data_IF_004218795870
#
_entry.id   IF_004218795870
#
_cell.length_a   1.000
_cell.length_b   1.000
_cell.length_c   1.000
_cell.angle_alpha   90.00
_cell.angle_beta   90.00
_cell.angle_gamma   90.00
#
_symmetry.space_group_name_H-M   'P 1'
#
loop_
_entity.id
_entity.type
_entity.pdbx_description
1 polymer ?
#
# COMPACT_ATOMS: atom_id res chain seq x y z
N UNK A 1 -9.09 3.95 -27.69
CA UNK A 1 -7.93 4.40 -27.53
C UNK A 1 -8.03 5.01 -26.16
N UNK A 2 -7.23 4.18 -24.94
CA UNK A 2 -7.09 4.36 -23.86
C UNK A 2 -5.92 5.73 -23.39
N UNK A 3 -6.66 6.80 -22.89
CA UNK A 3 -6.32 7.96 -23.24
C UNK A 3 -5.57 8.59 -21.79
N UNK A 4 -4.64 7.40 -21.30
CA UNK A 4 -3.45 7.79 -20.27
C UNK A 4 -3.27 9.64 -20.11
N UNK A 5 -2.78 10.03 -21.42
CA UNK A 5 -2.83 11.32 -21.77
C UNK A 5 -3.10 12.61 -20.79
N UNK A 6 -4.54 12.20 -20.86
CA UNK A 6 -5.32 13.30 -20.30
C UNK A 6 -5.24 13.27 -18.84
N UNK A 7 -4.93 12.22 -18.40
CA UNK A 7 -4.80 11.93 -16.69
C UNK A 7 -3.26 12.64 -16.24
N UNK A 8 -3.11 13.52 -15.71
CA UNK A 8 -2.13 14.53 -14.70
C UNK A 8 -1.10 13.23 -14.14
N UNK A 9 -0.38 13.43 -14.89
CA UNK A 9 0.93 12.56 -13.71
C UNK A 9 0.62 11.63 -13.57
N UNK A 10 -0.53 10.41 -14.77
CA UNK A 10 -0.21 9.48 -14.30
C UNK A 10 0.80 8.93 -15.80
N UNK A 11 1.87 8.19 -14.82
CA UNK A 11 3.10 7.50 -15.82
C UNK A 11 2.77 6.33 -16.15
N UNK A 12 2.00 5.42 -15.80
CA UNK A 12 1.57 3.93 -16.00
C UNK A 12 0.26 3.82 -15.71
N UNK A 13 -0.19 2.76 -16.56
CA UNK A 13 -1.43 2.63 -16.41
C UNK A 13 -2.07 1.03 -16.87
N UNK A 14 -2.76 -0.22 -16.58
CA UNK A 14 -2.20 -1.28 -17.30
C UNK A 14 -4.01 -2.01 -16.97
N UNK A 15 -4.45 -2.40 -17.30
CA UNK A 15 -5.51 -2.88 -17.30
C UNK A 15 -6.03 -4.35 -17.98
N UNK A 16 -6.53 -4.87 -16.85
CA UNK A 16 -6.48 -6.62 -17.20
C UNK A 16 -8.10 -7.17 -16.98
N UNK A 17 -8.35 -7.78 -17.86
CA UNK A 17 -9.53 -9.00 -17.33
C UNK A 17 -9.67 -10.13 -17.66
N UNK A 18 -10.16 -11.04 -16.80
CA UNK A 18 -10.49 -12.29 -16.88
C UNK A 18 -8.55 -12.72 -16.81
N UNK A 19 -7.78 -12.27 -16.06
CA UNK A 19 -6.34 -12.43 -16.44
C UNK A 19 -5.72 -12.29 -17.62
N UNK A 20 -6.09 -11.85 -18.76
CA UNK A 20 -5.45 -11.26 -19.53
C UNK A 20 -5.51 -9.32 -20.00
N UNK A 21 -4.59 -8.62 -20.28
CA UNK A 21 -3.98 -7.40 -20.23
C UNK A 21 -4.76 -7.06 -21.58
N UNK A 22 -5.66 -6.24 -21.77
CA UNK A 22 -6.82 -5.71 -22.26
C UNK A 22 -6.36 -4.44 -23.20
N UNK A 23 -5.05 -3.83 -22.22
CA UNK A 23 -4.15 -2.57 -22.87
C UNK A 23 -3.13 -1.77 -21.33
N UNK A 24 -2.56 -1.49 -22.18
CA UNK A 24 -1.23 -1.17 -21.21
C UNK A 24 -0.74 0.24 -21.89
N UNK A 25 -0.23 1.48 -21.09
CA UNK A 25 0.26 2.56 -21.57
C UNK A 25 1.42 3.10 -20.27
N UNK A 26 2.59 3.59 -20.74
CA UNK A 26 3.72 4.46 -20.11
C UNK A 26 3.93 5.76 -20.43
N UNK A 27 4.03 6.51 -19.89
CA UNK A 27 4.88 8.11 -20.46
C UNK A 27 5.96 8.36 -19.12
N UNK A 28 6.27 9.39 -19.67
CA UNK A 28 7.12 10.23 -18.45
C UNK A 28 5.77 11.35 -18.18
N UNK A 29 6.54 12.15 -17.39
CA UNK A 29 5.84 13.16 -16.74
C UNK A 29 5.84 14.73 -18.03
N UNK A 30 4.83 15.41 -18.63
CA UNK A 30 4.93 16.44 -19.39
C UNK A 30 5.54 17.59 -18.64
N UNK A 31 6.48 18.26 -19.78
CA UNK A 31 7.00 20.02 -19.65
C UNK A 31 5.73 20.40 -18.56
N UNK A 32 4.39 20.45 -18.74
CA UNK A 32 3.78 21.84 -18.58
C UNK A 32 3.17 20.95 -17.13
N UNK A 33 3.20 19.69 -16.54
CA UNK A 33 2.91 19.38 -15.66
C UNK A 33 4.33 19.28 -14.58
N UNK A 34 5.46 19.29 -15.50
CA UNK A 34 6.66 19.65 -14.24
C UNK A 34 6.27 21.36 -13.95
N UNK A 35 6.03 22.18 -14.63
CA UNK A 35 6.03 23.49 -14.92
C UNK A 35 5.00 23.83 -13.52
N UNK A 36 3.93 22.69 -13.06
CA UNK A 36 2.99 23.22 -12.27
C UNK A 36 3.28 22.77 -11.02
N UNK A 37 4.59 21.50 -10.63
CA UNK A 37 4.85 21.32 -9.39
C UNK A 37 5.55 22.16 -8.36
N UNK A 38 5.45 22.12 -7.29
CA UNK A 38 6.44 22.71 -6.00
C UNK A 38 7.47 22.70 -6.53
N UNK A 39 8.28 24.08 -6.54
CA UNK A 39 9.79 25.03 -6.61
C UNK A 39 10.51 23.67 -6.09
N UNK A 40 10.40 23.23 -5.00
CA UNK A 40 11.14 22.55 -4.33
C UNK A 40 11.42 20.83 -5.24
N UNK A 41 10.39 20.49 -5.94
CA UNK A 41 10.50 19.47 -6.63
C UNK A 41 10.57 19.56 -7.93
N UNK A 42 10.48 20.58 -8.51
CA UNK A 42 10.86 21.30 -10.22
C UNK A 42 12.43 21.44 -10.20
N UNK A 43 13.29 20.95 -8.96
CA UNK A 43 14.41 20.83 -9.35
C UNK A 43 15.25 19.49 -9.51
N UNK A 44 13.98 18.53 -9.31
CA UNK A 44 13.94 17.21 -9.51
C UNK A 44 13.46 16.19 -10.61
N UNK A 45 13.45 17.68 -11.74
CA UNK A 45 12.59 17.58 -13.10
C UNK A 45 13.63 16.14 -13.68
N UNK A 46 14.53 15.88 -13.65
CA UNK A 46 15.86 15.11 -14.44
C UNK A 46 15.15 13.57 -13.81
N UNK A 47 14.39 13.68 -12.81
CA UNK A 47 14.48 11.97 -12.12
C UNK A 47 12.50 11.93 -12.46
N UNK A 48 11.89 12.86 -13.43
CA UNK A 48 10.74 12.44 -14.30
C UNK A 48 11.05 12.36 -15.71
N UNK A 49 12.13 11.31 -16.14
CA UNK A 49 12.34 10.66 -17.22
C UNK A 49 10.80 9.97 -17.58
N UNK A 50 10.83 9.50 -18.89
CA UNK A 50 9.88 8.18 -19.45
C UNK A 50 10.25 7.16 -18.68
N UNK A 51 8.65 6.85 -17.78
CA UNK A 51 8.69 5.38 -17.82
C UNK A 51 8.32 4.02 -18.03
N UNK A 52 9.07 2.99 -18.33
CA UNK A 52 8.31 2.24 -18.67
C UNK A 52 8.16 1.47 -17.74
N UNK A 53 7.68 -0.09 -18.67
CA UNK A 53 7.07 -1.47 -17.78
C UNK A 53 8.01 -1.91 -16.84
N UNK A 54 9.16 -1.54 -17.52
CA UNK A 54 10.43 -2.47 -16.30
C UNK A 54 10.90 -1.38 -15.44
N UNK A 55 10.54 -0.44 -15.11
CA UNK A 55 11.00 0.89 -13.90
C UNK A 55 10.28 0.40 -12.73
N UNK A 56 10.46 0.45 -11.79
CA UNK A 56 10.09 0.26 -10.52
C UNK A 56 9.70 1.52 -9.83
N UNK A 57 8.46 1.15 -9.21
CA UNK A 57 7.21 2.47 -9.04
C UNK A 57 7.35 2.15 -7.52
N UNK A 58 7.43 3.08 -6.39
CA UNK A 58 7.38 2.95 -5.11
C UNK A 58 5.39 3.05 -4.58
N UNK A 59 5.42 2.34 -4.02
CA UNK A 59 3.93 1.51 -3.81
C UNK A 59 3.00 2.98 -2.95
N UNK A 60 3.67 3.50 -1.96
CA UNK A 60 3.15 4.59 -0.85
C UNK A 60 2.81 3.45 -0.14
N UNK A 61 1.42 4.14 0.21
CA UNK A 61 0.02 3.32 1.16
C UNK A 61 -0.38 1.92 0.65
N UNK A 62 -0.12 1.66 -0.33
CA UNK A 62 -0.64 0.27 -1.12
C UNK A 62 0.56 -0.66 -0.58
N UNK A 63 2.17 -0.32 0.41
CA UNK A 63 2.69 -1.30 1.15
C UNK A 63 1.35 -2.23 2.72
N UNK A 64 0.86 -1.09 2.75
CA UNK A 64 -0.01 -1.39 3.87
C UNK A 64 -1.01 -2.72 3.66
N UNK A 65 -1.71 -2.58 2.08
CA UNK A 65 -2.30 -3.96 1.40
C UNK A 65 -1.19 -5.02 1.61
N UNK A 66 -0.16 -5.07 1.01
CA UNK A 66 0.86 -6.23 0.91
C UNK A 66 1.02 -6.37 2.81
N UNK A 67 1.37 -5.63 3.45
CA UNK A 67 1.40 -5.72 4.84
C UNK A 67 0.53 -6.70 5.15
N UNK A 68 -0.81 -6.49 4.71
CA UNK A 68 -2.06 -7.27 5.41
C UNK A 68 -1.70 -8.78 4.53
N UNK A 69 -1.45 -8.63 3.37
CA UNK A 69 -1.18 -9.85 2.66
C UNK A 69 -0.74 -11.23 3.70
N UNK A 70 0.62 -10.27 3.94
CA UNK A 70 1.70 -11.29 4.68
C UNK A 70 0.79 -11.69 6.12
N UNK A 71 0.69 -10.83 6.64
CA UNK A 71 -0.13 -11.18 8.01
C UNK A 71 -1.33 -12.77 7.63
N UNK A 72 -1.90 -12.47 6.95
CA UNK A 72 -2.92 -13.90 5.99
C UNK A 72 -2.09 -14.83 5.97
N UNK A 73 -0.79 -14.61 5.48
CA UNK A 73 0.06 -15.81 4.93
C UNK A 73 0.68 -16.01 6.55
N UNK A 74 0.95 -15.39 7.54
CA UNK A 74 1.22 -15.60 8.83
C UNK A 74 0.34 -16.63 9.88
N UNK A 75 -1.35 -16.43 9.42
CA UNK A 75 -2.10 -17.00 9.97
C UNK A 75 -1.99 -18.79 9.27
N UNK A 76 -2.04 -18.68 8.09
CA UNK A 76 -2.20 -19.88 7.65
C UNK A 76 -0.87 -20.37 8.05
N UNK A 77 0.33 -20.77 8.26
CA UNK A 77 1.27 -20.84 8.61
C UNK A 77 1.16 -21.45 10.39
N UNK A 78 0.51 -20.59 10.84
CA UNK A 78 0.51 -21.29 12.47
C UNK A 78 1.41 -20.02 12.72
N UNK A 79 2.31 -19.40 12.71
CA UNK A 79 2.61 -18.09 13.30
C UNK A 79 2.03 -17.16 13.99
N UNK A 80 0.79 -16.79 13.47
CA UNK A 80 -0.45 -16.07 14.22
C UNK A 80 -1.42 -17.10 14.18
N UNK A 81 -2.11 -17.18 15.44
CA UNK A 81 -3.44 -17.92 15.84
C UNK A 81 -4.15 -17.35 15.10
N UNK A 82 -4.96 -16.21 14.63
CA UNK A 82 -5.65 -15.38 13.71
C UNK A 82 -5.58 -14.15 14.02
N UNK A 83 -6.57 -13.01 13.10
CA UNK A 83 -6.20 -11.43 13.54
C UNK A 83 -7.31 -10.91 14.83
N UNK A 84 -7.92 -11.56 15.10
CA UNK A 84 -8.37 -11.57 16.70
C UNK A 84 -7.22 -11.53 17.74
N UNK A 85 -5.77 -12.44 17.38
CA UNK A 85 -4.90 -12.21 18.09
C UNK A 85 -4.74 -11.17 19.08
N UNK A 86 -3.90 -10.89 20.21
CA UNK A 86 -3.78 -9.60 21.31
C UNK A 86 -2.15 -9.06 20.23
N UNK A 87 -2.10 -8.07 19.83
CA UNK A 87 -0.90 -7.79 19.19
C UNK A 87 0.25 -7.82 20.53
N UNK A 88 -0.10 -7.82 21.79
CA UNK A 88 0.68 -7.79 23.08
C UNK A 88 1.53 -9.03 22.82
N UNK A 89 0.99 -10.25 22.50
CA UNK A 89 1.99 -11.39 22.27
C UNK A 89 2.87 -11.21 21.97
N UNK A 90 3.00 -10.64 20.63
CA UNK A 90 4.24 -10.19 19.69
C UNK A 90 4.75 -8.66 20.01
N UNK A 91 4.17 -7.92 20.35
CA UNK A 91 4.77 -6.73 21.10
C UNK A 91 4.74 -6.89 22.74
N UNK A 92 5.48 -7.25 23.29
CA UNK A 92 5.65 -7.81 24.28
C UNK A 92 5.65 -6.24 25.63
N UNK A 93 5.98 -4.99 24.99
CA UNK A 93 6.10 -3.71 25.49
C UNK A 93 4.64 -3.11 25.44
N UNK A 94 3.67 -4.10 25.11
CA UNK A 94 2.01 -3.67 25.59
C UNK A 94 1.56 -4.48 26.49
N UNK A 95 2.21 -5.43 27.16
CA UNK A 95 1.39 -6.84 27.75
C UNK A 95 1.29 -6.33 29.38
N UNK A 96 1.40 -4.96 29.78
CA UNK A 96 1.76 -4.39 30.86
C UNK A 96 0.57 -3.40 31.38
N UNK A 97 -0.50 -2.62 30.27
CA UNK A 97 -1.04 -1.98 29.89
C UNK A 97 -1.92 -1.86 29.22
N UNK A 98 -3.12 -0.81 29.02
CA UNK A 98 -3.89 -1.02 28.36
C UNK A 98 -4.01 -1.45 26.83
N UNK A 99 -2.60 -0.94 26.17
CA UNK A 99 -2.50 -1.61 24.68
C UNK A 99 -2.42 -2.87 24.69
N UNK A 100 -2.53 -4.00 25.55
CA UNK A 100 -2.55 -5.47 25.45
C UNK A 100 -3.85 -5.74 25.05
N UNK A 101 -4.82 -4.86 24.91
CA UNK A 101 -5.76 -4.96 24.49
C UNK A 101 -6.00 -4.58 22.61
N UNK A 102 -5.47 -4.48 22.58
CA UNK A 102 -4.97 -3.89 20.85
C UNK A 102 -4.91 -5.12 19.94
N UNK A 103 -5.66 -5.89 19.18
CA UNK A 103 -5.71 -7.15 18.36
C UNK A 103 -5.15 -6.59 17.24
N UNK A 104 -4.47 -7.74 16.28
CA UNK A 104 -4.29 -7.63 15.07
C UNK A 104 -5.20 -6.72 13.74
N UNK A 105 -6.47 -7.36 14.74
CA UNK A 105 -7.74 -6.86 13.40
C UNK A 105 -7.48 -5.54 13.74
N UNK A 106 -7.32 -5.26 15.09
CA UNK A 106 -7.48 -3.32 15.29
C UNK A 106 -6.86 -2.97 14.42
N UNK A 107 -5.37 -3.05 14.50
CA UNK A 107 -4.16 -2.35 13.95
C UNK A 107 -4.62 -2.76 12.24
N UNK A 108 -5.21 -3.74 11.49
CA UNK A 108 -5.14 -3.85 9.92
C UNK A 108 -6.61 -3.36 9.87
N UNK A 109 -7.35 -2.52 10.75
CA UNK A 109 -8.94 -1.51 10.77
C UNK A 109 -8.16 -0.18 11.09
N UNK A 110 -6.95 0.43 11.13
CA UNK A 110 -6.93 1.59 11.35
C UNK A 110 -7.60 1.80 12.73
N UNK A 111 -7.35 0.96 14.17
CA UNK A 111 -8.63 1.46 14.82
C UNK A 111 -7.64 0.79 16.16
N UNK A 112 -6.85 0.85 16.62
CA UNK A 112 -5.74 0.53 17.20
C UNK A 112 -5.71 1.53 18.93
N UNK A 113 -6.21 2.91 18.58
CA UNK A 113 -6.67 3.69 19.76
C UNK A 113 -5.19 3.96 19.65
N UNK A 114 -3.94 3.97 19.07
CA UNK A 114 -2.59 4.63 19.12
C UNK A 114 -2.81 6.43 18.96
N UNK A 115 -1.74 7.03 19.52
CA UNK A 115 -1.55 8.23 19.51
C UNK A 115 -1.30 8.62 18.01
N UNK A 116 -1.73 9.23 17.19
CA UNK A 116 -1.02 9.91 16.14
C UNK A 116 0.62 10.76 16.34
N UNK A 117 1.77 11.42 15.31
CA UNK A 117 2.73 12.11 15.66
C UNK A 117 2.57 13.56 15.52
N UNK A 118 1.00 13.94 16.26
CA UNK A 118 0.53 15.28 16.47
C UNK A 118 0.42 16.13 14.89
N UNK A 119 0.65 15.62 13.12
CA UNK A 119 0.04 15.93 12.31
C UNK A 119 -0.60 14.96 11.58
N UNK A 120 -0.96 15.80 10.52
CA UNK A 120 -1.68 14.81 9.67
C UNK A 120 -1.00 14.24 8.53
N UNK A 121 0.76 14.14 8.36
CA UNK A 121 1.11 14.21 7.42
C UNK A 121 1.83 12.74 7.62
N UNK A 122 1.82 11.86 6.29
CA UNK A 122 2.56 10.82 6.28
C UNK A 122 3.80 10.77 6.68
N UNK A 123 4.44 11.98 6.18
CA UNK A 123 6.24 11.87 6.39
C UNK A 123 6.29 11.87 7.66
N UNK A 124 5.38 12.14 8.94
CA UNK A 124 6.30 12.35 10.23
C UNK A 124 6.86 11.32 10.61
N UNK A 125 6.23 9.72 10.07
CA UNK A 125 6.74 8.60 10.72
C UNK A 125 7.69 8.64 10.02
N UNK A 126 8.00 8.78 8.84
CA UNK A 126 9.22 8.46 7.28
C UNK A 126 10.35 9.23 8.05
N UNK A 127 10.08 10.18 8.65
CA UNK A 127 11.49 11.49 9.02
C UNK A 127 11.86 10.21 10.38
N UNK A 128 11.57 9.57 10.48
CA UNK A 128 12.27 9.15 12.05
C UNK A 128 13.18 8.20 11.89
N UNK A 129 14.17 8.44 12.69
CA UNK A 129 15.21 7.55 12.84
C UNK A 129 15.18 5.83 13.09
N UNK A 130 14.09 5.73 13.96
CA UNK A 130 13.75 4.32 14.43
C UNK A 130 11.53 4.54 14.14
N UNK A 131 11.13 4.36 13.25
CA UNK A 131 10.02 3.99 13.27
C UNK A 131 9.20 2.83 13.81
N UNK A 132 9.59 1.85 13.96
CA UNK A 132 9.11 0.95 14.85
C UNK A 132 9.20 0.66 16.52
N UNK A 133 10.63 1.49 16.84
CA UNK A 133 10.21 1.80 18.12
C UNK A 133 9.44 2.95 18.70
N UNK A 134 9.31 3.77 17.78
CA UNK A 134 8.58 5.07 17.86
C UNK A 134 6.80 4.79 18.28
N UNK A 135 6.92 4.10 17.57
CA UNK A 135 5.38 3.66 17.24
C UNK A 135 5.01 2.65 18.35
N UNK A 136 5.72 1.67 18.45
CA UNK A 136 5.68 1.31 19.81
C UNK A 136 5.30 1.87 21.21
N UNK A 137 5.96 2.80 21.24
CA UNK A 137 6.05 3.45 21.93
C UNK A 137 5.05 4.62 22.42
N UNK A 138 4.11 4.36 21.26
CA UNK A 138 2.38 5.27 21.68
C UNK A 138 2.15 4.96 22.40
N UNK A 139 1.56 5.90 23.33
CA UNK A 139 0.38 6.24 24.51
C UNK A 139 -1.20 5.47 23.48
N UNK A 140 -2.24 5.40 24.19
CA UNK A 140 -3.82 5.19 23.84
C UNK A 140 -4.23 6.83 23.99
N UNK A 141 -4.89 7.29 22.90
CA UNK A 141 -5.51 8.79 22.53
C UNK A 141 -6.80 8.67 23.49
N UNK A 142 -7.16 7.45 24.32
CA UNK A 142 -8.75 7.58 24.71
C UNK A 142 -9.96 6.83 24.00
N UNK A 143 -9.96 6.55 22.99
CA UNK A 143 -10.98 5.90 22.06
C UNK A 143 -9.95 5.06 20.84
N UNK A 144 -10.66 4.23 20.19
CA UNK A 144 -10.27 3.37 19.18
C UNK A 144 -11.33 3.34 18.03
N UNK A 145 -11.71 4.80 17.97
CA UNK A 145 -12.62 5.17 16.62
C UNK A 145 -11.60 4.83 15.41
N UNK A 146 -11.98 4.24 14.08
CA UNK A 146 -11.16 5.02 12.60
C UNK A 146 -10.13 6.02 12.75
N UNK A 147 -9.07 5.66 12.78
CA UNK A 147 -7.69 6.85 12.05
C UNK A 147 -6.76 6.66 11.62
N UNK A 148 -6.69 6.91 10.31
CA UNK A 148 -5.99 6.52 9.30
C UNK A 148 -4.22 7.11 10.11
N UNK A 149 -3.15 5.72 10.60
CA UNK A 149 -2.38 6.09 11.21
C UNK A 149 -1.26 4.79 10.74
N UNK A 150 -0.03 5.40 10.12
CA UNK A 150 0.94 4.54 9.53
C UNK A 150 1.37 3.80 10.68
N UNK A 151 1.72 3.89 12.08
CA UNK A 151 1.89 2.99 13.27
C UNK A 151 1.12 1.86 13.26
N UNK A 152 0.13 1.95 12.98
CA UNK A 152 -0.97 0.54 13.18
C UNK A 152 -0.21 -0.12 11.97
N UNK A 153 0.41 0.20 10.64
CA UNK A 153 1.10 -0.75 9.57
C UNK A 153 2.50 -1.32 10.44
N UNK A 154 3.33 -0.49 10.71
CA UNK A 154 4.16 -0.41 11.08
C UNK A 154 4.63 -1.16 12.30
N UNK A 155 3.44 -1.34 13.32
CA UNK A 155 3.66 -2.67 14.27
C UNK A 155 2.89 -3.79 12.99
N UNK A 156 2.63 -4.27 12.61
CA UNK A 156 1.91 -5.20 12.19
C UNK A 156 3.02 -5.74 11.35
N UNK A 157 3.96 -4.85 10.97
CA UNK A 157 5.75 -5.63 10.39
C UNK A 157 6.44 -5.81 11.14
N UNK A 158 6.62 -5.10 12.55
CA UNK A 158 7.30 -5.94 13.98
C UNK A 158 6.34 -7.29 14.36
N UNK A 159 5.14 -7.46 14.18
CA UNK A 159 4.45 -8.90 14.40
C UNK A 159 5.08 -9.55 13.42
N UNK A 160 4.96 -9.27 12.35
CA UNK A 160 5.75 -10.59 10.86
C UNK A 160 6.66 -11.02 11.70
N UNK A 161 7.71 -9.89 11.98
CA UNK A 161 8.93 -10.12 11.92
C UNK A 161 9.24 -11.22 13.22
N UNK A 162 8.64 -10.28 14.65
CA UNK A 162 8.82 -11.41 15.71
C UNK A 162 8.26 -13.18 15.95
N UNK A 163 7.13 -13.06 15.15
CA UNK A 163 6.40 -13.89 14.78
C UNK A 163 7.19 -15.22 14.10
N UNK A 164 7.65 -14.68 12.89
CA UNK A 164 8.45 -15.86 11.77
C UNK A 164 9.79 -15.71 12.30
N UNK A 165 10.53 -14.84 13.37
CA UNK A 165 12.47 -14.89 13.57
C UNK A 165 12.79 -14.26 11.93
N UNK A 166 12.36 -14.24 11.42
CA UNK A 166 12.96 -13.04 9.82
C UNK A 166 12.49 -11.81 9.93
N UNK A 167 13.38 -11.01 9.60
CA UNK A 167 12.97 -9.51 8.51
C UNK A 167 11.99 -9.43 7.62
N UNK A 168 11.36 -8.25 7.57
CA UNK A 168 9.87 -8.39 7.02
C UNK A 168 10.41 -9.07 5.69
N UNK A 169 11.26 -7.89 4.82
CA UNK A 169 11.80 -8.63 3.25
C UNK A 169 12.06 -9.99 2.89
N UNK A 170 13.07 -10.46 3.65
CA UNK A 170 12.98 -11.87 3.87
C UNK A 170 11.53 -12.66 4.20
N UNK A 171 11.21 -12.38 4.79
CA UNK A 171 9.60 -13.22 5.59
C UNK A 171 8.84 -12.90 3.99
N UNK A 172 8.59 -11.50 3.52
CA UNK A 172 7.76 -11.22 2.23
C UNK A 172 8.03 -11.51 0.99
N UNK A 173 9.68 -11.83 0.88
CA UNK A 173 10.37 -12.81 -0.19
C UNK A 173 10.04 -14.11 -0.59
N UNK A 174 10.07 -14.88 0.31
CA UNK A 174 10.12 -16.20 0.57
C UNK A 174 8.18 -16.92 0.54
N UNK A 175 7.29 -15.57 1.19
CA UNK A 175 5.61 -15.77 1.04
C UNK A 175 5.21 -15.74 0.27
N UNK A 176 5.47 -14.52 -0.12
CA UNK A 176 4.75 -13.68 -1.33
C UNK A 176 5.21 -13.65 -2.45
N UNK A 177 6.73 -12.67 -2.87
CA UNK A 177 6.67 -12.58 -3.39
C UNK A 177 7.31 -13.01 -4.65
N UNK A 178 8.72 -14.12 -4.51
CA UNK A 178 9.27 -15.05 -5.02
C UNK A 178 7.75 -16.04 -5.52
N UNK A 179 7.17 -16.33 -4.60
CA UNK A 179 5.50 -17.22 -5.32
C UNK A 179 4.98 -16.62 -6.23
N UNK A 180 4.81 -15.47 -6.11
CA UNK A 180 4.03 -14.64 -7.29
C UNK A 180 5.03 -14.23 -8.29
N UNK A 181 5.85 -14.22 -8.77
CA UNK A 181 6.99 -14.04 -9.59
C UNK A 181 7.56 -12.65 -9.41
N UNK A 182 7.59 -11.73 -8.52
CA UNK A 182 7.91 -10.67 -8.33
C UNK A 182 9.05 -10.25 -7.96
N UNK A 183 9.96 -9.39 -8.31
CA UNK A 183 11.07 -8.85 -7.55
C UNK A 183 10.85 -7.43 -6.72
N UNK A 184 10.65 -7.26 -5.54
CA UNK A 184 10.10 -5.82 -4.78
C UNK A 184 11.87 -5.64 -3.93
N UNK A 185 11.75 -4.45 -3.91
CA UNK A 185 12.69 -3.46 -3.68
C UNK A 185 11.87 -2.83 -1.77
N UNK A 186 12.65 -2.51 -0.57
CA UNK A 186 11.38 -2.22 0.40
C UNK A 186 12.65 -1.18 0.85
N UNK A 187 11.89 -0.26 1.22
CA UNK A 187 12.57 1.26 2.17
C UNK A 187 13.12 0.74 3.46
N UNK A 188 13.78 1.39 3.85
CA UNK A 188 14.19 1.04 5.78
C UNK A 188 14.25 2.76 6.71
N UNK A 189 14.32 2.37 7.51
CA UNK A 189 15.11 3.48 8.53
C UNK A 189 15.61 3.77 8.51
N UNK A 190 16.30 4.70 8.84
CA UNK A 190 18.03 4.94 9.45
C UNK A 190 18.50 3.79 10.48
N UNK A 191 17.33 3.27 11.13
CA UNK A 191 18.07 2.29 11.97
C UNK A 191 17.94 0.72 11.34
N UNK A 192 17.14 0.83 10.29
CA UNK A 192 17.38 -0.50 9.88
C UNK A 192 15.96 -1.46 9.66
N UNK A 193 14.54 -0.90 10.31
CA UNK A 193 13.87 -1.26 10.05
C UNK A 193 13.05 -1.16 8.52
N UNK A 194 12.46 -2.36 8.41
CA UNK A 194 11.14 -2.14 6.87
C UNK A 194 10.17 -1.28 7.46
N UNK A 195 10.04 -0.59 6.65
CA UNK A 195 8.81 0.67 6.50
C UNK A 195 7.26 0.07 6.14
N UNK A 196 7.13 -0.92 6.86
CA UNK A 196 5.72 -1.90 6.36
C UNK A 196 4.46 -1.18 5.81
N UNK A 197 4.03 0.20 6.26
CA UNK A 197 3.59 0.87 5.87
C UNK A 197 3.65 1.17 4.46
N UNK A 198 4.44 1.51 3.88
CA UNK A 198 5.26 2.31 2.01
C UNK A 198 6.25 1.38 2.06
N UNK A 199 6.68 2.58 0.71
CA UNK A 199 8.34 2.08 0.12
C UNK A 199 8.67 0.43 -0.27
N UNK A 200 7.49 -0.19 -0.58
CA UNK A 200 7.41 -1.01 -1.48
C UNK A 200 7.66 -0.54 -2.92
N UNK A 201 8.78 -1.09 -3.45
CA UNK A 201 9.31 -0.47 -4.88
C UNK A 201 8.79 -1.77 -5.76
N UNK A 202 7.66 -1.79 -6.56
CA UNK A 202 7.60 -3.00 -7.49
C UNK A 202 7.84 -2.45 -9.22
N UNK A 203 7.48 -3.29 -10.24
CA UNK A 203 7.16 -2.89 -11.09
C UNK A 203 5.66 -3.00 -12.01
N UNK A 204 5.55 -1.71 -12.49
CA UNK A 204 3.88 -2.11 -13.09
C UNK A 204 3.06 -3.22 -13.20
N UNK A 205 3.42 -4.06 -13.65
CA UNK A 205 2.93 -5.48 -13.94
C UNK A 205 3.57 -6.49 -12.61
N UNK A 206 4.00 -6.41 -11.74
CA UNK A 206 4.27 -6.64 -10.61
C UNK A 206 2.81 -6.64 -9.63
N UNK A 207 2.31 -4.95 -9.76
CA UNK A 207 1.18 -4.67 -9.13
C UNK A 207 0.45 -5.48 -9.52
N UNK A 208 -0.06 -5.02 -11.06
CA UNK A 208 -0.93 -6.27 -11.32
C UNK A 208 -1.03 -7.68 -11.11
N UNK A 209 0.25 -8.51 -11.27
CA UNK A 209 -0.08 -9.84 -10.14
C UNK A 209 -0.70 -9.51 -8.89
N UNK A 210 -0.09 -8.72 -7.83
CA UNK A 210 -0.81 -8.18 -6.41
C UNK A 210 -2.15 -8.41 -6.74
N UNK A 211 -2.79 -7.60 -7.68
CA UNK A 211 -4.35 -7.57 -7.74
C UNK A 211 -4.79 -8.70 -8.43
N UNK A 212 -4.16 -9.83 -9.49
CA UNK A 212 -4.73 -11.03 -9.85
C UNK A 212 -4.95 -11.86 -8.98
N UNK A 213 -3.95 -11.82 -7.83
CA UNK A 213 -3.91 -12.78 -6.69
C UNK A 213 -5.64 -12.70 -6.39
N UNK A 214 -6.25 -11.74 -6.68
CA UNK A 214 -7.85 -12.16 -5.62
C UNK A 214 -8.88 -12.76 -6.69
N UNK A 215 -7.93 -12.84 -8.20
CA UNK A 215 -9.10 -13.36 -8.87
C UNK A 215 -8.72 -14.90 -8.90
N UNK A 216 -7.61 -15.13 -9.05
CA UNK A 216 -7.14 -16.55 -9.44
C UNK A 216 -7.31 -17.50 -8.19
N UNK A 217 -8.70 -18.54 -8.88
CA UNK A 217 -9.19 -19.53 -7.78
C UNK A 217 -7.85 -20.50 -7.70
N UNK A 218 -6.69 -20.48 -7.97
CA UNK A 218 -6.15 -21.38 -8.48
C UNK A 218 -4.72 -21.15 -7.83
N UNK A 219 -4.61 -19.75 -7.40
CA UNK A 219 -3.64 -19.41 -5.99
C UNK A 219 -3.47 -20.17 -4.51
N UNK A 220 -2.52 -20.46 -4.48
CA UNK A 220 -2.05 -20.43 -3.26
C UNK A 220 -1.27 -19.95 -2.17
N UNK A 221 -0.83 -18.47 -2.64
CA UNK A 221 -0.11 -17.90 -1.91
C UNK A 221 -0.22 -17.26 -0.84
N UNK A 222 -1.79 -16.60 -0.93
CA UNK A 222 -2.56 -15.92 -0.04
C UNK A 222 -3.44 -17.02 0.61
N UNK A 223 -4.23 -17.38 2.02
CA UNK A 223 -5.20 -18.05 2.30
C UNK A 223 -6.54 -17.85 1.55
N UNK A 224 -7.09 -18.13 0.53
CA UNK A 224 -8.58 -18.13 0.23
C UNK A 224 -9.26 -17.53 1.62
N UNK A 225 -9.36 -18.28 2.16
CA UNK A 225 -10.08 -17.98 3.37
C UNK A 225 -9.96 -16.47 4.16
N UNK A 226 -8.72 -15.82 3.93
CA UNK A 226 -8.31 -14.23 4.15
C UNK A 226 -8.70 -13.26 3.26
N UNK A 227 -8.43 -14.25 2.05
CA UNK A 227 -8.86 -13.25 0.61
C UNK A 227 -10.63 -13.10 1.09
N UNK A 228 -11.39 -13.88 1.40
CA UNK A 228 -12.51 -13.78 1.17
C UNK A 228 -12.85 -12.48 2.44
N UNK A 229 -12.06 -12.79 3.35
CA UNK A 229 -12.45 -11.60 4.92
C UNK A 229 -11.76 -10.47 3.92
N UNK A 230 -10.90 -10.11 3.21
CA UNK A 230 -10.68 -8.82 2.55
C UNK A 230 -12.26 -8.38 1.49
N UNK A 231 -11.96 -9.45 0.80
CA UNK A 231 -13.44 -9.16 -0.53
C UNK A 231 -14.55 -8.86 0.69
N UNK A 232 -14.97 -9.77 1.62
CA UNK A 232 -16.32 -9.16 2.45
C UNK A 232 -16.53 -8.53 3.71
N UNK A 233 -14.97 -7.56 3.72
CA UNK A 233 -14.76 -6.57 4.80
C UNK A 233 -15.91 -5.57 4.51
N UNK A 234 -16.94 -5.35 3.49
CA UNK A 234 -18.14 -4.27 3.85
C UNK A 234 -18.63 -4.95 4.95
N UNK A 235 -19.26 -4.31 5.64
CA UNK A 235 -20.32 -4.44 6.95
C UNK A 235 -19.82 -5.67 7.77
N UNK A 236 -18.30 -5.52 8.10
CA UNK A 236 -17.86 -5.43 9.54
C UNK A 236 -18.51 -4.62 10.54
N UNK A 237 -18.85 -4.72 11.99
CA UNK A 237 -19.14 -3.68 12.56
C UNK A 237 -17.92 -2.90 13.05
N UNK A 238 -16.82 -3.31 12.83
CA UNK A 238 -15.31 -2.84 12.99
C UNK A 238 -14.96 -1.93 11.70
N UNK A 239 -14.95 -2.36 10.82
CA UNK A 239 -14.67 -1.81 9.48
C UNK A 239 -15.35 -0.35 9.23
N UNK A 240 -14.40 0.76 9.27
CA UNK A 240 -14.79 1.87 8.89
C UNK A 240 -15.68 1.87 7.61
N UNK A 241 -16.88 2.49 6.69
CA UNK A 241 -17.25 2.22 5.60
C UNK A 241 -16.46 2.35 4.37
N UNK A 242 -15.63 2.44 4.27
CA UNK A 242 -14.47 2.47 3.35
C UNK A 242 -13.30 1.96 3.35
N UNK A 243 -12.86 1.60 4.16
CA UNK A 243 -11.61 0.70 4.81
C UNK A 243 -11.88 0.02 6.09
N UNK A 244 -11.18 -1.39 5.43
CA UNK A 244 -10.96 -2.87 6.21
C UNK A 244 -10.04 -3.34 5.61
N UNK A 245 -9.59 -4.27 6.37
CA UNK A 245 -7.77 -5.35 6.33
C UNK A 245 -7.05 -4.43 5.81
N UNK A 246 -6.49 -3.28 5.24
CA UNK A 246 -5.84 -2.97 4.63
C UNK A 246 -6.02 -2.47 3.40
N UNK A 247 -7.01 -1.91 2.91
CA UNK A 247 -8.39 -2.14 1.81
C UNK A 247 -9.22 -0.77 1.47
N UNK A 248 -9.44 -0.07 0.58
CA UNK A 248 -10.50 0.27 0.38
C UNK A 248 -11.51 0.50 -0.41
N UNK A 249 -12.74 0.18 -0.24
CA UNK A 249 -13.84 -0.79 -0.52
C UNK A 249 -14.83 0.85 -1.18
N UNK A 250 -15.26 0.32 -2.53
CA UNK A 250 -16.59 1.29 -3.09
C UNK A 250 -17.28 0.58 -3.40
N UNK A 251 -18.27 0.53 -4.45
CA UNK A 251 -19.63 0.43 -4.29
C UNK A 251 -19.49 -1.57 -5.47
N UNK A 252 -18.40 -1.16 -6.12
CA UNK A 252 -18.11 -2.31 -7.13
C UNK A 252 -16.71 -2.96 -7.14
N UNK A 253 -16.04 -2.35 -6.37
CA UNK A 253 -14.32 -2.53 -6.71
C UNK A 253 -13.88 -1.93 -5.13
N UNK A 254 -12.73 -3.08 -4.52
CA UNK A 254 -11.87 -2.77 -3.95
C UNK A 254 -10.62 -2.25 -4.62
N UNK A 255 -9.95 -1.58 -3.26
CA UNK A 255 -8.26 -1.05 -3.51
C UNK A 255 -7.22 -1.31 -2.93
N UNK A 256 -5.85 -1.11 -3.55
CA UNK A 256 -5.06 -0.57 -2.62
C UNK A 256 -4.47 0.45 -3.29
N UNK A 257 -4.83 1.16 -1.97
CA UNK A 257 -4.20 2.70 -2.45
C UNK A 257 -2.85 3.38 -2.09
N UNK A 258 -2.16 3.83 -2.16
CA UNK A 258 -1.11 4.62 -1.69
C UNK A 258 -1.25 6.47 -2.30
N UNK A 259 -0.32 7.59 -1.65
CA UNK A 259 -0.53 8.72 -2.12
C UNK A 259 0.12 8.71 -3.43
N UNK A 260 -0.47 9.98 -4.32
CA UNK A 260 -0.28 10.39 -5.26
C UNK A 260 -1.14 9.56 -6.31
N UNK A 261 -1.75 8.65 -5.67
CA UNK A 261 -2.36 7.82 -6.84
C UNK A 261 -2.09 6.43 -6.99
N UNK A 262 -1.02 5.79 -6.34
CA UNK A 262 -0.74 4.66 -6.82
C UNK A 262 -1.88 3.88 -6.61
N UNK A 263 -2.35 3.06 -7.68
CA UNK A 263 -3.89 2.50 -7.09
C UNK A 263 -3.66 0.96 -7.97
N UNK A 264 -4.03 -0.32 -7.24
CA UNK A 264 -4.57 -1.29 -7.24
C UNK A 264 -6.05 -1.57 -7.60
N UNK A 265 -6.83 -1.51 -8.47
CA UNK A 265 -8.25 -1.77 -8.23
C UNK A 265 -8.76 -3.28 -8.76
N UNK A 266 -9.49 -3.60 -7.99
CA UNK A 266 -10.03 -4.94 -8.43
C UNK A 266 -11.39 -5.35 -8.15
N UNK A 267 -11.98 -5.49 -9.16
CA UNK A 267 -13.69 -5.52 -9.47
C UNK A 267 -13.64 -7.42 -9.74
N UNK A 268 -14.50 -7.78 -8.53
CA UNK A 268 -14.40 -9.23 -8.85
C UNK A 268 -15.32 -9.63 -9.44
N UNK A 269 -16.73 -9.32 -9.37
CA UNK A 269 -18.04 -9.40 -10.55
C UNK A 269 -17.24 -9.39 -12.08
N UNK A 270 -16.90 -8.56 -12.42
CA UNK A 270 -15.94 -8.37 -14.13
C UNK A 270 -14.82 -8.86 -13.71
N UNK A 271 -13.69 -9.39 -12.91
CA UNK A 271 -12.50 -10.11 -12.83
C UNK A 271 -11.76 -8.99 -13.39
N UNK A 272 -11.85 -7.71 -13.15
CA UNK A 272 -11.31 -6.36 -13.84
C UNK A 272 -10.07 -6.04 -12.95
N UNK A 273 -9.03 -5.73 -13.13
CA UNK A 273 -7.47 -5.55 -12.32
C UNK A 273 -6.98 -4.37 -13.16
N UNK A 274 -7.07 -3.38 -12.20
CA UNK A 274 -6.94 -2.24 -12.73
C UNK A 274 -5.60 -1.18 -12.39
N UNK A 275 -4.37 -1.43 -12.75
CA UNK A 275 -3.16 -0.62 -12.08
C UNK A 275 -2.90 0.89 -13.04
N UNK A 276 -2.74 1.44 -11.88
CA UNK A 276 -2.53 3.10 -11.89
C UNK A 276 -1.30 3.59 -11.02
N UNK A 277 -0.33 4.03 -11.88
CA UNK A 277 0.90 4.68 -10.93
C UNK A 277 1.31 5.93 -11.49
N UNK A 278 1.43 6.49 -10.77
CA UNK A 278 2.14 7.98 -10.84
C UNK A 278 3.05 8.64 -10.01
N UNK A 279 3.73 9.76 -10.18
CA UNK A 279 5.39 10.66 -9.74
C UNK A 279 5.82 9.90 -9.02
N UNK A 280 6.51 8.85 -9.24
CA UNK A 280 7.53 8.00 -8.81
C UNK A 280 8.88 7.80 -9.09
N UNK A 281 9.52 7.98 -8.37
CA UNK A 281 11.02 8.47 -7.56
C UNK A 281 11.65 7.26 -7.04
N UNK A 282 11.54 5.56 -7.78
CA UNK A 282 12.21 4.63 -7.23
C UNK A 282 13.48 4.02 -8.25
N UNK A 283 14.32 4.65 -7.51
CA UNK A 283 15.83 3.92 -7.89
C UNK A 283 15.66 2.50 -8.13
N UNK A 284 16.29 1.47 -8.76
CA UNK A 284 16.55 0.32 -8.65
C UNK A 284 17.54 0.05 -7.35
N UNK A 285 17.24 -0.61 -6.43
CA UNK A 285 17.72 -0.67 -4.93
C UNK A 285 17.15 -1.13 -3.99
N UNK A 286 17.95 -1.53 -2.98
CA UNK A 286 17.25 -0.75 -1.22
C UNK A 286 18.04 0.62 -0.70
N UNK A 287 16.85 0.85 -0.12
CA UNK A 287 16.76 2.37 0.50
C UNK A 287 16.85 2.34 1.54
N UNK A 288 17.50 3.55 2.48
CA UNK A 288 17.66 3.78 3.45
C UNK A 288 17.02 5.30 3.42
N UNK A 289 15.87 5.26 4.41
CA UNK A 289 15.60 6.85 4.24
C UNK A 289 16.00 7.93 4.80
N UNK A 290 17.07 8.61 4.18
CA UNK A 290 17.59 9.43 5.18
C UNK A 290 17.14 10.82 4.43
N UNK A 291 16.91 11.62 5.45
CA UNK A 291 15.91 12.87 5.36
C UNK A 291 17.12 14.15 4.92
N UNK A 292 18.61 13.61 5.40
CA UNK A 292 19.79 14.63 5.49
C UNK A 292 20.51 14.24 3.94
N UNK A 293 20.06 13.22 3.47
CA UNK A 293 19.91 13.11 1.99
C UNK A 293 18.69 13.87 1.05
N UNK A 294 19.28 14.27 0.38
CA UNK A 294 18.48 15.37 -0.73
C UNK A 294 17.61 14.13 -1.71
N UNK A 295 17.25 13.26 -1.37
CA UNK A 295 16.37 12.06 -2.15
C UNK A 295 15.16 13.04 -1.75
N UNK A 296 14.18 13.32 -2.71
CA UNK A 296 13.00 13.94 -2.81
C UNK A 296 12.61 12.77 -2.49
N UNK A 297 12.68 11.92 -1.18
CA UNK A 297 10.95 10.99 -0.35
C UNK A 297 10.24 11.52 0.02
N UNK A 298 10.05 13.37 -0.11
CA UNK A 298 8.47 14.08 0.00
C UNK A 298 7.87 13.51 -1.01
N UNK A 299 6.93 12.98 -0.11
CA UNK A 299 5.47 13.09 -0.80
C UNK A 299 5.23 14.72 -1.39
N UNK A 300 5.01 14.53 -3.04
CA UNK A 300 5.21 15.91 -3.32
C UNK A 300 3.13 15.35 -3.61
N UNK A 301 2.91 16.18 -2.21
CA UNK A 301 1.31 16.61 -2.51
C UNK A 301 1.06 17.15 -3.76
N UNK A 302 0.67 16.80 -5.01
CA UNK A 302 0.66 17.21 -6.29
C UNK A 302 -0.69 18.08 -5.87
N UNK A 303 -1.19 19.35 -6.02
CA UNK A 303 -2.38 20.12 -6.14
C UNK A 303 -3.12 18.75 -6.60
N UNK A 304 -3.13 18.21 -7.56
CA UNK A 304 -3.92 17.72 -8.67
C UNK A 304 -3.72 16.13 -8.94
N UNK A 305 -3.17 15.59 -8.37
CA UNK A 305 -2.72 14.36 -8.93
C UNK A 305 -4.23 13.22 -7.90
N UNK A 306 -4.95 13.47 -8.73
CA UNK A 306 -6.23 12.81 -8.07
C UNK A 306 -7.00 13.66 -7.22
N UNK A 307 -6.78 14.84 -6.96
CA UNK A 307 -8.18 15.79 -6.36
C UNK A 307 -7.77 15.35 -4.69
N UNK A 308 -5.98 15.03 -4.53
CA UNK A 308 -5.98 14.78 -2.65
C UNK A 308 -7.04 14.21 -1.93
N UNK A 309 -8.45 14.19 -2.07
CA UNK A 309 -9.52 13.99 -1.66
C UNK A 309 -10.06 12.68 -2.21
N UNK A 310 -9.34 12.17 -3.05
CA UNK A 310 -10.24 10.41 -3.55
C UNK A 310 -10.94 10.87 -4.36
N UNK A 311 -11.09 12.01 -5.21
CA UNK A 311 -12.04 12.20 -6.59
C UNK A 311 -11.45 11.36 -7.21
N UNK A 312 -10.89 10.46 -7.74
CA UNK A 312 -10.48 9.69 -8.80
C UNK A 312 -11.80 8.46 -9.04
N UNK A 313 -12.21 8.89 -9.52
CA UNK A 313 -13.19 8.23 -10.41
C UNK A 313 -12.96 7.23 -10.79
N UNK A 314 -13.10 5.95 -10.33
CA UNK A 314 -12.74 4.95 -11.72
C UNK A 314 -13.80 4.33 -12.16
N UNK A 315 -15.25 4.92 -12.44
CA UNK A 315 -15.73 4.20 -13.08
C UNK A 315 -15.43 5.03 -14.14
N UNK A 316 -14.75 6.62 -14.10
CA UNK A 316 -14.28 6.63 -15.53
C UNK A 316 -13.05 6.14 -16.96
N UNK A 317 -12.69 5.04 -15.84
CA UNK A 317 -11.88 3.85 -16.31
C UNK A 317 -12.60 2.83 -16.87
N UNK A 318 -13.59 2.32 -16.31
CA UNK A 318 -14.53 1.08 -16.30
C UNK A 318 -15.49 1.39 -17.89
N UNK A 319 -16.27 2.89 -17.34
CA UNK A 319 -16.47 3.68 -18.79
C UNK A 319 -15.87 3.23 -19.90
N UNK A 320 -14.52 3.65 -20.15
CA UNK A 320 -13.43 3.28 -21.33
C UNK A 320 -14.26 1.73 -21.78
N UNK A 321 -14.26 1.05 -20.87
CA UNK A 321 -14.03 -0.61 -21.29
C UNK A 321 -15.51 -0.60 -21.60
N UNK A 322 -16.79 -0.16 -21.11
CA UNK A 322 -18.21 -0.68 -21.22
C UNK A 322 -18.19 -0.03 -22.67
N UNK A 323 -17.68 0.94 -23.03
CA UNK A 323 -18.48 1.57 -24.08
C UNK A 323 -17.62 1.20 -25.48
N UNK A 324 -16.29 -0.03 -25.25
CA UNK A 324 -15.85 -0.97 -26.07
C UNK A 324 -16.81 -1.58 -26.65
N UNK A 325 -17.55 -2.45 -25.97
CA UNK A 325 -18.51 -3.86 -26.24
C UNK A 325 -19.60 -3.58 -27.01
N UNK A 326 -20.15 -2.34 -27.53
CA UNK A 326 -20.85 -2.10 -28.65
C UNK A 326 -20.33 -1.78 -29.72
#
# INVERSE_FOLDING_TARGET
>A
QMCIRDRKYTQSLIISREGEILGSDFRGITDNEIANLPSNVRTLGTLFVIRGQDDFVTSQSVGKSVTSLLIGIAVEEGLINNIDQSASDFITEWQNDDRSNITIRSLLNMRSGLESFGGTSVLDLISLEDATTSCINRQLRGDNGFAYLNCDTQVLGEIIERASGSDLKTYADQNLFLPLGVQAYWWKDPSGNFISYAGVDLKPDEYLRLGQLFLDPNQNIVPSSYLNQIYSGFGTAEASDIYSLGFYYFSDHFQMRGLDGQVVAINFDDEIVIVRNSLYLAPSGERVVDLNQTIPVAPVTLPEADGGSGEYDFTDFLDVLYISNE
#
